data_IF_696856475070
#
_entry.id   IF_696856475070
#
_cell.length_a   1.000
_cell.length_b   1.000
_cell.length_c   1.000
_cell.angle_alpha   90.00
_cell.angle_beta   90.00
_cell.angle_gamma   90.00
#
_symmetry.space_group_name_H-M   'P 1'
#
loop_
_entity.id
_entity.type
_entity.pdbx_description
1 polymer ?
#
# COMPACT_ATOMS: atom_id res chain seq x y z
N UNK A 1 -9.42 11.00 15.58
CA UNK A 1 -8.79 12.67 15.15
C UNK A 1 -7.86 12.58 15.13
N UNK A 2 -6.71 12.76 16.15
CA UNK A 2 -5.73 12.53 15.63
C UNK A 2 -4.70 11.13 15.69
N UNK A 3 -3.66 11.07 15.57
CA UNK A 3 -2.89 9.54 15.40
C UNK A 3 -2.34 9.78 13.38
N UNK A 4 -1.11 9.30 13.46
CA UNK A 4 -0.83 9.12 11.61
C UNK A 4 -1.71 8.31 11.09
N UNK A 5 -1.80 9.00 9.48
CA UNK A 5 -3.05 7.96 8.72
C UNK A 5 -1.55 8.38 7.45
N UNK A 6 -2.38 7.14 6.84
CA UNK A 6 -2.11 6.98 4.95
C UNK A 6 -3.01 7.02 4.25
N UNK A 7 -3.21 7.52 3.12
CA UNK A 7 -4.07 7.25 1.77
C UNK A 7 -3.41 5.85 1.13
N UNK A 8 -4.50 5.20 0.65
CA UNK A 8 -4.56 4.05 -0.11
C UNK A 8 -5.45 4.22 -1.40
N UNK A 9 -5.39 4.76 -2.29
CA UNK A 9 -5.74 4.55 -3.60
C UNK A 9 -5.52 3.39 -4.94
N UNK A 10 -6.79 3.49 -5.12
CA UNK A 10 -6.62 1.69 -5.98
C UNK A 10 -6.82 2.38 -7.35
N UNK A 11 -5.64 1.58 -8.36
CA UNK A 11 -6.10 1.72 -9.37
C UNK A 11 -6.98 1.67 -10.55
N UNK A 12 -7.63 0.45 -9.93
CA UNK A 12 -8.94 -0.36 -10.16
C UNK A 12 -10.28 0.50 -10.22
N UNK A 13 -11.34 0.54 -10.61
CA UNK A 13 -12.33 1.70 -10.42
C UNK A 13 -13.24 0.35 -9.66
N UNK A 14 -13.48 -0.77 -9.60
CA UNK A 14 -13.72 -1.71 -9.01
C UNK A 14 -12.83 -2.88 -8.25
N UNK A 15 -12.27 -2.11 -7.50
CA UNK A 15 -11.12 -3.62 -6.77
C UNK A 15 -11.88 -4.64 -6.36
N UNK A 16 -11.53 -5.58 -6.58
CA UNK A 16 -11.83 -7.43 -6.46
C UNK A 16 -11.98 -7.16 -4.81
N UNK A 17 -11.34 -6.59 -3.61
CA UNK A 17 -11.58 -6.61 -2.24
C UNK A 17 -11.00 -5.47 -1.82
N UNK A 18 -12.01 -4.61 -0.80
CA UNK A 18 -11.90 -3.92 -0.18
C UNK A 18 -11.77 -3.66 1.31
N UNK A 19 -11.36 -3.15 2.51
CA UNK A 19 -11.24 -3.97 3.49
C UNK A 19 -12.44 -2.87 4.31
N UNK A 20 -13.03 -3.73 5.12
CA UNK A 20 -14.15 -2.67 6.08
C UNK A 20 -13.33 -2.02 7.36
N UNK A 21 -14.37 -1.39 7.46
CA UNK A 21 -14.21 -1.34 9.16
C UNK A 21 -13.18 -1.67 9.91
N UNK A 22 -12.25 -1.41 10.87
CA UNK A 22 -11.52 -2.30 11.78
C UNK A 22 -10.92 -3.30 11.27
N UNK A 23 -10.33 -3.78 9.75
CA UNK A 23 -9.93 -4.96 9.59
C UNK A 23 -8.13 -3.99 8.95
N UNK A 24 -7.45 -4.94 9.21
CA UNK A 24 -5.54 -4.14 9.77
C UNK A 24 -5.08 -4.88 8.01
N UNK A 25 -4.16 -4.17 7.91
CA UNK A 25 -3.33 -4.44 6.60
C UNK A 25 -2.07 -3.97 7.16
N UNK A 26 -0.87 -5.35 6.51
CA UNK A 26 0.57 -4.94 6.45
C UNK A 26 1.07 -3.86 5.24
N UNK A 27 1.75 -2.80 5.26
CA UNK A 27 2.48 -2.40 4.22
C UNK A 27 4.34 -2.99 4.75
N UNK A 28 4.74 -3.88 3.41
CA UNK A 28 5.80 -4.54 3.64
C UNK A 28 6.67 -3.80 2.12
N UNK A 29 7.95 -3.78 2.77
CA UNK A 29 9.00 -2.70 1.94
C UNK A 29 10.40 -4.15 1.32
N UNK A 30 9.88 -4.97 0.45
CA UNK A 30 10.75 -5.57 0.14
C UNK A 30 11.93 -5.36 -0.73
N UNK A 31 12.99 -5.48 -0.38
CA UNK A 31 14.28 -4.73 -1.04
C UNK A 31 15.44 -5.65 -0.92
N UNK A 32 15.79 -5.52 -1.97
CA UNK A 32 17.00 -6.93 -2.71
C UNK A 32 18.60 -5.26 -2.14
N UNK A 33 18.52 -5.81 -1.15
CA UNK A 33 20.31 -5.29 0.08
C UNK A 33 20.53 -6.19 1.16
N UNK A 34 21.40 -6.17 1.08
CA UNK A 34 21.80 -6.70 2.63
C UNK A 34 22.26 -6.26 3.56
N UNK A 35 21.50 -4.93 4.06
CA UNK A 35 21.30 -4.09 4.97
C UNK A 35 20.39 -3.12 4.78
N UNK A 36 19.60 -3.24 6.20
CA UNK A 36 18.71 -2.35 6.24
C UNK A 36 18.95 -0.74 5.44
N UNK A 37 18.30 -0.33 4.85
CA UNK A 37 18.56 1.04 4.44
C UNK A 37 17.67 1.93 4.92
N UNK A 38 18.67 3.41 5.52
CA UNK A 38 17.90 4.13 6.14
C UNK A 38 17.04 5.47 5.26
N UNK A 39 16.24 6.08 6.28
CA UNK A 39 15.30 6.60 5.97
C UNK A 39 15.70 7.74 4.63
N UNK A 40 16.68 8.37 4.79
CA UNK A 40 17.45 8.97 3.41
C UNK A 40 17.48 8.45 2.21
N UNK A 41 17.01 6.99 1.78
CA UNK A 41 17.10 6.56 0.43
C UNK A 41 16.19 6.87 0.22
N UNK A 42 14.54 6.69 0.77
CA UNK A 42 13.56 6.95 0.40
C UNK A 42 12.72 8.15 0.27
N UNK A 43 13.57 9.13 1.05
CA UNK A 43 13.21 10.75 0.44
C UNK A 43 13.48 11.50 -0.92
N UNK A 44 13.50 12.48 -1.51
CA UNK A 44 13.39 13.14 -2.49
C UNK A 44 15.37 13.44 -2.38
N UNK A 45 16.09 12.78 -2.72
CA UNK A 45 17.80 13.19 -3.53
C UNK A 45 17.97 14.03 -4.55
N UNK A 46 18.82 14.97 -3.98
CA UNK A 46 18.64 16.36 -4.84
C UNK A 46 19.58 15.64 -6.20
N UNK A 47 20.02 14.60 -6.16
CA UNK A 47 21.32 14.21 -7.48
C UNK A 47 19.96 13.05 -7.91
N UNK A 48 18.78 12.96 -8.28
CA UNK A 48 18.12 12.60 -8.78
C UNK A 48 17.85 11.27 -9.01
N UNK A 49 19.01 10.16 -8.45
CA UNK A 49 19.12 8.88 -7.77
C UNK A 49 18.08 7.92 -7.08
N UNK A 50 16.96 8.37 -7.04
CA UNK A 50 15.91 8.09 -6.07
C UNK A 50 15.11 6.82 -6.51
N UNK A 51 16.11 5.91 -6.22
CA UNK A 51 16.00 4.27 -6.70
C UNK A 51 14.79 4.03 -5.69
N UNK A 52 14.45 4.47 -4.61
CA UNK A 52 13.73 3.43 -3.96
C UNK A 52 12.30 4.53 -3.35
N UNK A 53 12.09 6.12 -3.91
CA UNK A 53 11.35 6.68 -3.68
C UNK A 53 9.83 6.08 -3.66
N UNK A 54 9.69 5.18 -5.00
CA UNK A 54 8.75 4.49 -4.72
C UNK A 54 7.74 4.00 -3.99
N UNK A 55 8.56 3.01 -3.27
CA UNK A 55 8.52 1.99 -1.91
C UNK A 55 8.29 3.03 -0.69
N UNK A 56 8.39 4.56 -0.46
CA UNK A 56 8.39 5.72 0.40
C UNK A 56 8.80 4.65 1.88
N UNK A 57 8.57 5.56 2.80
CA UNK A 57 9.10 5.71 3.67
C UNK A 57 8.64 4.93 5.39
N UNK A 58 7.76 4.56 4.90
CA UNK A 58 6.88 3.69 6.23
C UNK A 58 6.58 2.48 5.94
N UNK A 59 6.57 1.40 7.03
CA UNK A 59 5.61 -0.04 6.87
C UNK A 59 7.10 -0.53 6.72
N UNK A 60 7.20 -2.02 7.28
CA UNK A 60 8.18 -3.03 7.85
C UNK A 60 9.34 -3.14 6.37
N UNK A 61 10.33 -2.73 6.68
CA UNK A 61 11.39 -3.38 5.20
C UNK A 61 11.95 -4.90 5.62
N UNK A 62 11.81 -5.50 4.48
CA UNK A 62 12.00 -6.84 4.35
C UNK A 62 13.16 -7.14 3.87
N UNK A 63 14.36 -7.53 3.79
CA UNK A 63 15.27 -7.40 3.20
C UNK A 63 15.51 -9.26 1.86
N UNK A 64 15.88 -9.15 0.67
CA UNK A 64 15.76 -10.00 -0.08
C UNK A 64 16.97 -10.19 -0.88
N UNK A 65 17.60 -11.34 -0.70
CA UNK A 65 18.87 -12.05 -1.66
C UNK A 65 18.53 -11.35 -2.95
N UNK A 66 19.81 -11.72 -4.10
CA UNK A 66 19.65 -11.54 -5.52
C UNK A 66 18.48 -12.51 -6.01
N UNK A 67 18.89 -14.05 -5.69
CA UNK A 67 18.09 -14.74 -5.96
C UNK A 67 16.23 -14.87 -5.27
N UNK A 68 16.00 -14.27 -4.58
CA UNK A 68 14.78 -13.94 -3.84
C UNK A 68 13.79 -13.69 -4.70
N UNK A 69 12.61 -13.82 -4.22
CA UNK A 69 11.36 -13.83 -4.99
C UNK A 69 10.64 -12.56 -4.15
N UNK A 70 9.95 -11.85 -5.00
CA UNK A 70 9.04 -10.90 -4.74
C UNK A 70 7.67 -11.64 -4.35
N UNK A 71 6.67 -11.73 -3.10
CA UNK A 71 5.39 -12.24 -2.75
C UNK A 71 4.24 -11.95 -4.12
N UNK A 72 4.39 -11.95 -4.94
CA UNK A 72 3.62 -11.50 -6.43
C UNK A 72 3.95 -12.33 -7.47
N UNK A 73 3.22 -12.48 -8.17
CA UNK A 73 2.73 -13.61 -10.02
C UNK A 73 4.01 -12.72 -9.93
N UNK A 74 4.14 -11.47 -10.16
CA UNK A 74 5.12 -10.50 -11.42
C UNK A 74 6.44 -10.35 -10.44
N UNK A 75 7.50 -10.20 -11.30
CA UNK A 75 8.44 -10.26 -10.79
C UNK A 75 9.32 -9.18 -10.83
N UNK A 76 10.31 -7.84 -10.55
CA UNK A 76 11.33 -7.14 -10.86
C UNK A 76 12.36 -8.26 -12.01
N UNK A 77 11.75 -7.49 -13.24
CA UNK A 77 13.16 -7.94 -14.15
C UNK A 77 14.64 -6.91 -13.87
N UNK A 78 15.66 -7.44 -13.23
CA UNK A 78 16.74 -6.44 -12.53
C UNK A 78 17.52 -6.86 -14.30
N UNK A 79 17.55 -6.67 -15.57
CA UNK A 79 18.01 -6.93 -16.81
C UNK A 79 18.68 -5.65 -16.81
N UNK A 80 18.26 -4.22 -16.23
CA UNK A 80 18.23 -3.50 -17.45
C UNK A 80 19.66 -2.48 -16.40
N UNK A 81 20.87 -2.84 -17.05
CA UNK A 81 22.05 -2.45 -16.03
C UNK A 81 21.59 -0.76 -15.44
N UNK A 82 21.35 0.23 -15.93
CA UNK A 82 21.04 1.52 -15.79
C UNK A 82 19.82 1.71 -15.18
N UNK A 83 19.30 1.17 -14.61
CA UNK A 83 18.02 0.66 -13.65
C UNK A 83 17.84 -0.66 -12.51
N UNK A 84 18.50 -0.63 -11.45
CA UNK A 84 18.05 -1.67 -10.87
C UNK A 84 17.74 -1.06 -9.62
N UNK A 85 15.66 -1.53 -10.06
CA UNK A 85 15.15 -1.16 -8.91
C UNK A 85 15.29 -1.94 -7.92
N UNK A 86 15.45 -1.79 -6.61
CA UNK A 86 16.16 -2.17 -5.45
C UNK A 86 14.71 -2.43 -4.76
N UNK A 87 13.86 -2.82 -5.14
CA UNK A 87 12.28 -3.61 -4.54
C UNK A 87 11.19 -2.90 -4.90
N UNK A 88 10.11 -3.17 -4.02
CA UNK A 88 8.83 -2.90 -4.39
C UNK A 88 7.86 -2.75 -2.83
N UNK A 89 7.41 -1.81 -2.26
CA UNK A 89 5.88 -2.17 -1.50
C UNK A 89 5.19 -2.69 -1.82
N UNK A 90 4.59 -3.78 -0.84
CA UNK A 90 3.61 -4.42 -1.20
C UNK A 90 2.22 -3.86 0.07
N UNK A 91 1.30 -3.99 0.01
CA UNK A 91 -0.25 -3.86 0.83
C UNK A 91 -0.44 -5.45 0.90
N UNK A 92 -0.86 -5.82 1.78
CA UNK A 92 -1.33 -7.12 2.01
C UNK A 92 -2.20 -7.60 3.02
N UNK A 93 -3.20 -8.11 3.06
CA UNK A 93 -4.13 -8.94 4.18
C UNK A 93 -4.16 -10.39 4.09
N UNK A 94 -5.37 -10.82 5.07
CA UNK A 94 -5.62 -12.37 4.36
C UNK A 94 -6.58 -12.28 3.04
N UNK A 95 -7.00 -11.65 2.16
CA UNK A 95 -7.93 -11.33 1.46
C UNK A 95 -7.43 -10.69 -0.42
N UNK A 96 -5.56 -10.44 0.03
CA UNK A 96 -5.31 -9.90 -1.29
C UNK A 96 -3.47 -9.57 -0.62
N UNK A 97 -3.35 -9.38 -2.03
CA UNK A 97 -1.46 -8.29 -2.35
C UNK A 97 -2.09 -7.65 -3.13
N UNK A 98 -1.48 -6.72 -3.18
CA UNK A 98 -1.11 -5.43 -4.24
C UNK A 98 0.27 -4.35 -3.94
N UNK A 99 0.64 -4.40 -5.55
CA UNK A 99 1.86 -3.52 -5.19
C UNK A 99 1.85 -2.09 -4.66
N UNK A 100 2.05 -1.27 -3.85
CA UNK A 100 1.93 -0.10 -3.60
C UNK A 100 3.46 0.80 -3.99
N UNK A 101 3.15 1.94 -4.67
CA UNK A 101 3.69 2.78 -5.48
C UNK A 101 3.28 4.33 -4.55
N UNK A 102 4.57 5.08 -3.38
CA UNK A 102 4.13 6.09 -2.75
C UNK A 102 4.43 7.28 -3.75
N UNK A 103 3.33 8.10 -3.57
CA UNK A 103 3.49 9.23 -4.60
C UNK A 103 3.56 10.49 -3.13
N UNK A 104 4.25 11.47 -3.74
CA UNK A 104 4.65 12.76 -2.99
C UNK A 104 2.93 13.64 -3.10
N UNK A 105 2.10 13.60 -2.27
CA UNK A 105 0.93 14.58 -1.38
C UNK A 105 1.10 15.87 -2.73
N UNK A 106 -0.18 16.42 -2.85
CA UNK A 106 -0.15 17.82 -3.63
C UNK A 106 -0.26 18.45 -2.23
N UNK A 107 0.22 19.83 -1.98
CA UNK A 107 0.11 20.92 -0.93
C UNK A 107 -1.40 21.16 -1.27
N UNK A 108 -2.17 21.62 -1.88
CA UNK A 108 -3.31 21.55 -2.22
C UNK A 108 -4.32 20.81 -1.63
N UNK A 109 -4.18 19.87 -1.27
CA UNK A 109 -4.73 18.62 -1.24
C UNK A 109 -4.97 18.39 0.19
N UNK A 110 -5.81 18.10 1.07
CA UNK A 110 -6.28 17.95 2.58
C UNK A 110 -7.52 16.53 2.71
N UNK A 111 -7.37 16.51 3.75
CA UNK A 111 -8.29 15.36 4.10
C UNK A 111 -9.03 16.12 5.10
N UNK A 112 -11.00 15.83 4.74
CA UNK A 112 -11.45 16.50 5.29
C UNK A 112 -12.43 15.35 6.06
N UNK A 113 -13.03 15.10 7.23
CA UNK A 113 -13.72 14.37 8.23
C UNK A 113 -14.86 14.88 8.81
N UNK A 114 -15.90 14.49 8.61
CA UNK A 114 -17.48 15.13 8.71
C UNK A 114 -17.45 13.81 9.88
N UNK A 115 -17.39 14.03 11.33
CA UNK A 115 -17.13 13.00 12.71
C UNK A 115 -18.49 13.60 13.17
N UNK A 116 -19.57 12.54 13.28
CA UNK A 116 -20.79 12.65 14.10
C UNK A 116 -20.82 12.09 16.10
N UNK A 117 -20.62 13.52 16.29
CA UNK A 117 -20.55 13.30 17.83
C UNK A 117 -21.69 12.92 18.88
N UNK A 118 -21.35 12.64 20.07
CA UNK A 118 -21.66 12.12 21.16
C UNK A 118 -23.25 12.47 21.08
N UNK A 119 -23.50 13.59 21.36
CA UNK A 119 -25.10 14.63 21.72
C UNK A 119 -25.18 14.91 20.05
N UNK A 120 -24.70 13.99 19.12
CA UNK A 120 -25.55 14.07 17.19
C UNK A 120 -24.98 15.37 16.48
N UNK A 121 -24.22 16.56 17.32
CA UNK A 121 -23.71 17.16 16.82
C UNK A 121 -22.72 16.75 15.55
N UNK A 122 -22.66 17.53 14.12
CA UNK A 122 -21.65 17.48 13.09
C UNK A 122 -20.08 18.41 13.53
N UNK A 123 -19.20 17.84 13.64
CA UNK A 123 -17.90 18.14 13.84
C UNK A 123 -17.20 17.80 12.53
N UNK A 124 -16.66 19.01 11.76
CA UNK A 124 -15.47 18.92 11.21
C UNK A 124 -14.19 19.13 11.16
N UNK A 125 -13.14 18.23 11.02
CA UNK A 125 -11.49 17.93 10.80
C UNK A 125 -11.12 18.35 9.75
N UNK A 126 -10.05 19.36 9.28
CA UNK A 126 -9.36 19.24 8.10
C UNK A 126 -7.92 18.78 8.58
N UNK A 127 -7.25 18.37 8.14
CA UNK A 127 -5.67 17.37 8.41
C UNK A 127 -4.93 17.37 6.97
N UNK A 128 -3.81 17.77 6.92
CA UNK A 128 -2.97 17.60 5.89
C UNK A 128 -2.63 15.94 5.72
N UNK A 129 -2.68 15.76 4.37
CA UNK A 129 -2.37 14.18 3.54
C UNK A 129 -0.89 14.19 3.65
N UNK A 130 0.05 13.41 4.63
CA UNK A 130 0.89 13.42 4.42
C UNK A 130 1.82 12.21 3.71
N UNK A 131 1.34 11.52 3.65
CA UNK A 131 0.91 10.05 2.93
C UNK A 131 0.38 9.33 2.10
N UNK A 132 0.70 9.08 0.60
CA UNK A 132 -0.65 8.23 -0.21
C UNK A 132 0.18 7.51 -1.25
N UNK A 133 -0.17 6.27 -1.16
CA UNK A 133 -0.11 5.21 -2.06
C UNK A 133 -0.90 5.21 -2.57
N UNK A 134 -0.61 4.64 -4.30
CA UNK A 134 -1.57 4.32 -5.32
C UNK A 134 -1.00 2.26 -5.27
N UNK A 135 -2.33 2.24 -5.04
CA UNK A 135 -2.27 0.46 -5.35
C UNK A 135 -2.49 0.12 -6.44
N UNK A 136 -1.70 -1.11 -6.72
CA UNK A 136 -1.83 -1.28 -8.42
C UNK A 136 -2.54 -2.78 -8.40
N UNK A 137 -2.68 -3.80 -9.36
CA UNK A 137 -3.88 -4.47 -9.38
C UNK A 137 -3.19 -5.41 -8.30
N UNK A 138 -4.75 -5.76 -7.91
CA UNK A 138 -4.84 -6.39 -7.18
C UNK A 138 -4.59 -8.42 -7.28
N UNK A 139 -3.61 -9.07 -6.33
CA UNK A 139 -3.48 -10.39 -6.42
C UNK A 139 -4.30 -10.69 -5.42
N UNK A 140 -5.52 -12.00 -5.44
CA UNK A 140 -6.25 -12.33 -4.70
C UNK A 140 -5.72 -13.54 -4.21
N UNK A 141 -5.87 -13.65 -2.71
CA UNK A 141 -5.52 -14.84 -1.80
C UNK A 141 -6.23 -15.68 -1.79
N UNK A 142 -8.15 -15.44 -1.80
CA UNK A 142 -9.20 -15.85 -0.97
C UNK A 142 -10.31 -15.35 -2.93
N UNK A 143 -10.89 -16.13 -2.89
CA UNK A 143 -11.95 -16.49 -4.26
C UNK A 143 -13.17 -15.40 -3.66
N UNK A 144 -13.50 -14.48 -4.84
CA UNK A 144 -14.73 -14.19 -4.49
C UNK A 144 -16.20 -15.01 -4.65
N UNK A 145 -17.43 -15.16 -3.82
CA UNK A 145 -18.00 -16.48 -4.04
C UNK A 145 -18.26 -15.77 -4.76
N UNK A 146 -19.40 -17.08 -6.26
CA UNK A 146 -20.16 -16.21 -7.12
C UNK A 146 -21.76 -17.04 -6.19
N UNK A 147 -22.37 -16.45 -6.54
CA UNK A 147 -23.89 -16.33 -6.08
C UNK A 147 -24.66 -17.46 -6.10
N UNK A 148 -24.01 -18.81 -6.47
CA UNK A 148 -24.57 -20.02 -6.43
C UNK A 148 -23.68 -20.89 -6.31
N UNK A 149 -22.33 -20.48 -5.30
CA UNK A 149 -21.52 -21.38 -5.08
C UNK A 149 -22.50 -21.81 -3.93
N UNK A 150 -21.59 -22.99 -3.23
CA UNK A 150 -21.88 -23.65 -2.02
C UNK A 150 -21.00 -22.47 -1.17
N UNK A 151 -19.69 -22.09 -1.08
CA UNK A 151 -19.38 -21.56 -0.08
C UNK A 151 -20.10 -20.25 0.20
N UNK A 152 -20.69 -19.68 -0.82
CA UNK A 152 -22.14 -18.79 -0.24
C UNK A 152 -23.18 -18.92 0.42
N UNK A 153 -23.25 -19.90 -0.48
CA UNK A 153 -24.62 -20.84 0.51
C UNK A 153 -24.15 -21.39 2.02
N UNK A 154 -23.12 -21.64 2.26
CA UNK A 154 -22.50 -21.61 3.57
C UNK A 154 -22.42 -20.62 3.95
N UNK A 155 -21.27 -19.68 3.97
CA UNK A 155 -21.13 -18.66 4.56
C UNK A 155 -22.71 -17.55 5.28
N UNK A 156 -23.40 -18.04 4.25
CA UNK A 156 -25.33 -16.91 4.61
C UNK A 156 -25.46 -17.88 5.51
N UNK A 157 -25.03 -18.76 6.30
CA UNK A 157 -26.08 -19.71 6.92
C UNK A 157 -24.99 -19.62 8.41
#
# INVERSE_FOLDING_TARGET
KSGKFMIFEHIDQHPLFINNFGMASRLNRYIYSEKRLPLKYFKRQPTGMGMTRHIGYYGQQILLQEEDKLPLIGQIMNNDKDKKYQGLAIFENNLYRAPACYHKPKPTDFLCIIHKGKNNERLMYIREIKQIYTLGQIEPKEPVYSPQSRDYGAFLK
#
